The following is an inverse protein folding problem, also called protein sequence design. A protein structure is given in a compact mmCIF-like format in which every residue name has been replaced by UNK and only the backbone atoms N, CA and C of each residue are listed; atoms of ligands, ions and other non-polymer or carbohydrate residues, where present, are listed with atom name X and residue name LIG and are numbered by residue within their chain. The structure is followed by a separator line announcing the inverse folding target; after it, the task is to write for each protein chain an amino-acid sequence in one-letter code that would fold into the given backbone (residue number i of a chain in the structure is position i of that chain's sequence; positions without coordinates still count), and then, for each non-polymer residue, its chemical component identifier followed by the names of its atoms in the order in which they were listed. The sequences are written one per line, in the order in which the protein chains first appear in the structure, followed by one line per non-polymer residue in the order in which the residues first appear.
data_IF_498158195315
#
_entry.id   IF_498158195315
#
_cell.length_a   1.000
_cell.length_b   1.000
_cell.length_c   1.000
_cell.angle_alpha   90.00
_cell.angle_beta   90.00
_cell.angle_gamma   90.00
#
_symmetry.space_group_name_H-M   'P 1'
#
loop_
_entity.id
_entity.type
_entity.pdbx_description
1 polymer ?
#
# COMPACT_ATOMS: atom_id res chain seq x y z
N UNK A 1 10.28 66.61 16.90
CA UNK A 1 10.13 67.19 15.31
C UNK A 1 9.00 65.64 14.69
N UNK A 2 7.78 66.19 14.44
CA UNK A 2 7.05 65.21 13.95
C UNK A 2 6.79 64.67 12.59
N UNK A 3 6.90 63.72 12.12
CA UNK A 3 6.14 63.17 10.94
C UNK A 3 5.54 62.05 10.84
N UNK A 4 4.17 62.59 10.16
CA UNK A 4 2.89 61.69 9.77
C UNK A 4 3.64 61.01 8.41
N UNK A 5 3.09 59.81 8.76
CA UNK A 5 2.98 59.09 7.43
C UNK A 5 1.41 58.48 6.79
N UNK A 6 1.02 58.74 5.92
CA UNK A 6 -0.12 58.86 5.11
C UNK A 6 -0.57 57.23 4.84
N UNK A 7 -1.79 57.53 5.05
CA UNK A 7 -2.55 56.16 4.84
C UNK A 7 -3.60 55.90 3.58
N UNK A 8 -2.76 55.75 2.85
CA UNK A 8 -3.67 55.51 1.41
C UNK A 8 -4.84 54.42 1.40
N UNK A 9 -5.95 55.05 1.35
CA UNK A 9 -6.86 54.20 1.48
C UNK A 9 -6.92 53.46 -0.59
N UNK A 10 -7.26 52.61 -0.52
CA UNK A 10 -7.71 52.15 -1.90
C UNK A 10 -8.92 51.37 -1.93
N UNK A 11 -9.45 52.25 -2.69
CA UNK A 11 -11.18 52.47 -3.17
C UNK A 11 -11.31 50.87 -4.17
N UNK A 12 -12.07 49.84 -3.30
CA UNK A 12 -12.78 49.05 -4.27
C UNK A 12 -14.00 49.21 -5.42
N UNK A 13 -13.45 49.47 -6.61
CA UNK A 13 -14.66 49.07 -7.32
C UNK A 13 -15.12 47.78 -7.86
N UNK A 14 -16.40 48.05 -7.28
CA UNK A 14 -16.97 46.78 -7.97
C UNK A 14 -17.56 46.55 -9.24
N UNK A 15 -17.03 45.90 -10.28
CA UNK A 15 -17.78 45.80 -11.46
C UNK A 15 -18.64 44.61 -11.04
N UNK A 16 -20.05 45.37 -11.31
CA UNK A 16 -20.99 44.28 -12.21
C UNK A 16 -20.80 43.46 -13.27
N UNK A 17 -20.75 42.67 -13.27
CA UNK A 17 -20.74 41.49 -14.16
C UNK A 17 -22.13 40.91 -14.57
N UNK A 18 -22.77 41.29 -15.45
CA UNK A 18 -23.78 40.70 -16.06
C UNK A 18 -23.63 39.28 -16.57
N UNK A 19 -24.57 37.98 -16.20
CA UNK A 19 -24.47 36.97 -16.07
C UNK A 19 -24.86 36.74 -17.33
N UNK A 20 -24.67 36.99 -19.17
CA UNK A 20 -25.15 36.28 -20.06
C UNK A 20 -24.98 34.28 -19.71
N UNK A 21 -26.44 34.03 -19.54
CA UNK A 21 -26.30 32.51 -19.68
C UNK A 21 -26.28 31.95 -20.78
N UNK A 22 -25.44 31.05 -21.22
CA UNK A 22 -25.04 30.38 -22.86
C UNK A 22 -26.45 29.01 -22.62
N UNK A 23 -27.54 29.06 -23.12
CA UNK A 23 -28.25 28.15 -23.26
C UNK A 23 -27.54 27.14 -24.52
N UNK A 24 -26.54 26.22 -23.85
CA UNK A 24 -26.26 25.09 -24.77
C UNK A 24 -27.53 23.78 -24.84
N UNK A 25 -28.04 24.27 -26.34
CA UNK A 25 -29.30 23.09 -26.70
C UNK A 25 -27.91 21.86 -26.67
N UNK A 26 -28.01 21.09 -26.25
CA UNK A 26 -27.35 19.53 -26.59
C UNK A 26 -28.95 18.87 -26.93
N UNK A 27 -28.80 18.59 -28.71
CA UNK A 27 -29.83 17.67 -28.94
C UNK A 27 -29.40 16.79 -28.67
N UNK A 28 -30.26 15.24 -28.26
CA UNK A 28 -30.02 14.53 -27.49
C UNK A 28 -29.14 13.18 -29.03
N UNK A 29 -28.71 12.51 -29.20
CA UNK A 29 -27.68 12.35 -30.49
C UNK A 29 -28.52 10.44 -30.16
N UNK A 30 -29.07 10.49 -31.11
CA UNK A 30 -30.00 9.25 -31.49
C UNK A 30 -28.62 7.93 -31.80
N UNK A 31 -29.05 6.87 -31.03
CA UNK A 31 -28.62 5.55 -31.10
C UNK A 31 -28.70 5.37 -32.78
N UNK A 32 -27.44 5.45 -33.33
CA UNK A 32 -28.49 4.68 -34.97
C UNK A 32 -27.69 3.04 -34.48
N UNK A 33 -28.75 2.01 -34.11
CA UNK A 33 -28.45 0.79 -34.04
C UNK A 33 -27.98 0.36 -35.50
N UNK A 34 -26.86 -0.44 -35.50
CA UNK A 34 -26.56 -0.93 -36.26
C UNK A 34 -27.14 -2.42 -36.52
N UNK A 35 -27.70 -2.75 -38.03
CA UNK A 35 -28.36 -3.99 -38.48
C UNK A 35 -27.58 -4.90 -37.52
N UNK A 36 -28.07 -5.58 -37.32
CA UNK A 36 -27.91 -7.22 -36.29
C UNK A 36 -27.51 -8.37 -38.04
N UNK A 37 -26.55 -8.86 -38.40
CA UNK A 37 -26.30 -9.67 -39.32
C UNK A 37 -27.06 -11.10 -38.91
N UNK A 38 -27.42 -11.96 -40.07
CA UNK A 38 -28.01 -12.56 -40.10
C UNK A 38 -27.46 -13.65 -40.19
N UNK A 39 -28.18 -14.67 -39.01
CA UNK A 39 -27.67 -16.22 -38.57
C UNK A 39 -27.22 -16.46 -39.73
N UNK A 40 -25.80 -17.42 -39.56
CA UNK A 40 -25.17 -18.14 -41.24
C UNK A 40 -26.07 -19.21 -41.10
N UNK A 41 -26.43 -19.40 -42.28
CA UNK A 41 -26.94 -20.91 -42.53
C UNK A 41 -26.34 -22.13 -42.35
N UNK A 42 -27.19 -23.05 -41.85
CA UNK A 42 -26.79 -24.16 -41.35
C UNK A 42 -26.43 -24.95 -42.62
N UNK A 43 -24.87 -25.29 -42.30
CA UNK A 43 -24.39 -26.21 -43.30
C UNK A 43 -24.20 -27.82 -42.88
N UNK A 44 -25.72 -28.34 -43.61
CA UNK A 44 -25.67 -29.77 -42.94
C UNK A 44 -24.54 -30.42 -43.99
N UNK A 45 -23.62 -31.11 -43.16
CA UNK A 45 -22.93 -32.15 -43.12
C UNK A 45 -23.52 -33.33 -43.35
N UNK A 46 -23.32 -33.97 -44.30
CA UNK A 46 -23.70 -35.43 -44.69
C UNK A 46 -23.05 -36.78 -43.73
N UNK A 47 -23.81 -36.87 -43.27
CA UNK A 47 -23.86 -37.96 -42.38
C UNK A 47 -23.21 -39.18 -42.74
N UNK A 48 -21.99 -39.82 -42.65
CA UNK A 48 -21.37 -41.08 -42.87
C UNK A 48 -22.31 -41.93 -43.02
N UNK A 49 -22.41 -43.13 -43.30
CA UNK A 49 -23.12 -44.07 -42.78
C UNK A 49 -22.73 -44.79 -41.79
N UNK A 50 -23.16 -45.88 -40.44
CA UNK A 50 -22.71 -46.36 -39.35
C UNK A 50 -21.24 -47.16 -40.02
N UNK A 51 -20.32 -47.52 -39.91
CA UNK A 51 -19.27 -48.14 -39.88
C UNK A 51 -19.72 -49.62 -38.96
N UNK A 52 -20.20 -50.90 -39.53
CA UNK A 52 -20.21 -52.19 -38.28
C UNK A 52 -19.30 -52.37 -37.92
N UNK A 53 -19.39 -52.60 -36.74
CA UNK A 53 -17.43 -52.99 -35.71
C UNK A 53 -17.15 -54.47 -36.16
N UNK A 54 -16.07 -54.34 -36.56
CA UNK A 54 -15.56 -55.52 -37.10
C UNK A 54 -15.24 -56.36 -35.55
N UNK A 55 -15.31 -57.85 -35.01
CA UNK A 55 -15.54 -58.68 -34.26
C UNK A 55 -13.56 -58.79 -33.72
N UNK A 56 -12.83 -58.69 -32.80
CA UNK A 56 -11.86 -59.39 -32.79
C UNK A 56 -10.39 -58.51 -32.90
N UNK A 57 -10.49 -57.31 -32.39
CA UNK A 57 -8.77 -57.16 -31.88
C UNK A 57 -8.97 -56.47 -30.25
N UNK A 58 -8.20 -56.99 -29.21
CA UNK A 58 -7.80 -56.66 -27.95
C UNK A 58 -7.74 -55.21 -28.07
N UNK A 59 -7.91 -54.08 -27.44
CA UNK A 59 -7.90 -52.72 -27.29
C UNK A 59 -5.65 -52.92 -26.89
N UNK A 60 -5.13 -51.68 -27.79
CA UNK A 60 -3.87 -52.07 -27.74
C UNK A 60 -3.64 -51.50 -25.95
N UNK A 61 -2.45 -52.12 -25.06
CA UNK A 61 -2.44 -51.82 -23.54
C UNK A 61 -2.23 -50.79 -23.77
N UNK A 62 -2.50 -49.11 -22.93
CA UNK A 62 -1.97 -48.12 -23.26
C UNK A 62 -1.06 -48.46 -21.86
N UNK A 63 0.34 -47.99 -22.11
CA UNK A 63 1.64 -48.00 -21.60
C UNK A 63 1.17 -47.46 -20.07
N UNK A 64 1.18 -48.03 -18.83
CA UNK A 64 0.92 -47.55 -17.56
C UNK A 64 1.30 -46.54 -17.30
N UNK A 65 0.96 -45.45 -17.18
CA UNK A 65 1.88 -43.90 -16.87
C UNK A 65 2.65 -44.26 -15.96
N UNK A 66 4.24 -43.90 -15.60
CA UNK A 66 4.71 -43.88 -14.75
C UNK A 66 4.65 -42.98 -13.36
N UNK A 67 4.66 -44.31 -12.07
CA UNK A 67 4.58 -43.51 -11.43
C UNK A 67 4.29 -42.17 -11.02
N UNK A 68 3.03 -41.46 -10.48
CA UNK A 68 3.35 -39.81 -10.06
C UNK A 68 4.30 -39.22 -9.05
N UNK A 69 5.76 -39.11 -9.64
CA UNK A 69 6.57 -38.93 -8.54
C UNK A 69 5.96 -37.89 -7.45
N UNK A 70 6.49 -38.42 -6.18
CA UNK A 70 5.64 -38.25 -4.76
C UNK A 70 5.31 -36.86 -5.02
N UNK A 71 4.68 -35.95 -4.17
CA UNK A 71 4.67 -34.62 -4.48
C UNK A 71 5.75 -34.13 -3.70
N UNK A 72 6.88 -32.90 -4.55
CA UNK A 72 8.07 -32.73 -3.91
C UNK A 72 7.69 -32.35 -2.51
N UNK A 73 7.86 -32.39 -1.07
CA UNK A 73 7.78 -31.87 0.24
C UNK A 73 8.05 -30.38 -0.48
N UNK A 74 7.61 -29.11 -0.45
CA UNK A 74 7.80 -27.60 -0.43
C UNK A 74 8.57 -27.76 0.63
N UNK A 75 9.40 -27.03 0.20
CA UNK A 75 10.76 -26.71 1.33
C UNK A 75 10.10 -26.33 2.22
N UNK A 76 10.31 -26.28 3.53
CA UNK A 76 9.78 -25.39 4.98
C UNK A 76 9.94 -24.69 4.37
N UNK A 77 8.74 -23.32 4.71
CA UNK A 77 9.33 -21.70 5.04
C UNK A 77 10.77 -21.59 5.65
N UNK A 78 11.16 -20.51 5.07
CA UNK A 78 12.29 -20.76 6.08
C UNK A 78 12.22 -20.34 7.02
N UNK A 79 12.93 -20.42 8.25
CA UNK A 79 12.90 -19.74 9.74
C UNK A 79 13.73 -18.45 9.72
N UNK A 80 13.44 -17.52 8.47
CA UNK A 80 14.22 -16.31 8.15
C UNK A 80 13.88 -14.59 8.78
N UNK A 81 12.71 -15.38 10.08
CA UNK A 81 12.38 -13.97 10.44
C UNK A 81 13.50 -13.44 11.81
N UNK A 82 14.42 -12.68 10.84
CA UNK A 82 15.51 -12.21 11.72
C UNK A 82 15.16 -11.16 12.72
N UNK A 83 14.13 -10.81 12.85
CA UNK A 83 13.56 -9.41 13.76
C UNK A 83 11.92 -10.25 14.29
N UNK A 84 12.01 -9.20 15.18
CA UNK A 84 10.80 -8.95 16.37
C UNK A 84 9.45 -9.07 15.21
N UNK A 85 8.82 -10.43 15.36
CA UNK A 85 7.09 -10.65 14.69
C UNK A 85 6.32 -10.27 15.14
N UNK A 86 6.45 -10.13 16.85
CA UNK A 86 5.38 -9.92 17.76
C UNK A 86 5.14 -8.49 18.14
N UNK A 87 5.62 -7.94 17.25
CA UNK A 87 5.09 -6.16 17.54
C UNK A 87 6.06 -5.28 16.36
N UNK A 88 5.53 -4.14 16.61
CA UNK A 88 5.29 -3.08 15.22
C UNK A 88 7.01 -2.20 15.50
N UNK A 89 7.68 -2.47 14.44
CA UNK A 89 8.35 -0.40 14.54
C UNK A 89 7.71 0.14 13.76
N UNK A 90 8.25 1.18 14.51
CA UNK A 90 7.35 2.32 14.25
C UNK A 90 8.53 3.45 14.40
N UNK A 91 8.80 4.57 13.36
CA UNK A 91 9.90 5.76 13.98
C UNK A 91 9.31 7.14 14.09
N UNK A 92 9.68 7.77 14.76
CA UNK A 92 9.41 9.32 15.39
C UNK A 92 10.47 10.36 14.55
N UNK A 93 9.29 11.19 14.34
CA UNK A 93 9.86 12.43 13.38
C UNK A 93 10.87 12.77 14.14
N UNK A 94 10.28 13.51 15.07
CA UNK A 94 11.52 14.44 15.87
C UNK A 94 12.48 14.05 15.92
N UNK A 95 12.60 12.89 16.56
CA UNK A 95 14.14 12.12 17.31
C UNK A 95 15.09 11.71 15.90
N UNK A 96 14.06 10.94 15.11
CA UNK A 96 14.61 9.53 14.28
C UNK A 96 15.13 8.63 15.50
N UNK A 97 14.12 8.33 16.63
CA UNK A 97 14.15 7.13 17.44
C UNK A 97 13.51 6.02 16.40
N UNK A 98 13.58 4.90 16.89
CA UNK A 98 13.30 3.54 16.41
C UNK A 98 12.94 3.31 17.42
N UNK A 99 11.46 2.62 17.48
CA UNK A 99 10.78 1.73 18.34
C UNK A 99 9.77 0.81 18.43
N UNK A 100 9.43 -0.30 19.44
CA UNK A 100 8.85 -0.98 18.96
C UNK A 100 7.27 -0.62 19.99
N UNK A 101 6.26 -0.85 19.07
CA UNK A 101 5.11 -0.93 19.76
C UNK A 101 4.47 -2.30 20.02
N UNK A 102 3.89 -2.45 21.09
CA UNK A 102 3.59 -3.73 21.47
C UNK A 102 2.08 -3.58 21.37
N UNK A 103 1.33 -4.43 20.29
CA UNK A 103 -0.06 -4.83 20.01
C UNK A 103 -0.66 -5.20 21.09
N UNK A 104 -0.07 -6.42 21.97
CA UNK A 104 -0.87 -7.01 22.65
C UNK A 104 -1.15 -5.77 24.38
N UNK A 105 0.31 -5.20 24.77
CA UNK A 105 0.59 -4.79 25.88
C UNK A 105 0.14 -3.20 25.50
N UNK A 106 0.02 -2.85 24.85
CA UNK A 106 -0.30 -1.34 24.34
C UNK A 106 0.68 -0.29 24.63
N UNK A 107 2.05 -0.84 24.51
CA UNK A 107 3.16 -0.01 25.45
C UNK A 107 4.59 0.42 24.14
N UNK A 108 5.38 1.30 24.16
CA UNK A 108 5.97 1.79 23.41
C UNK A 108 7.79 1.48 24.11
N UNK A 109 8.52 0.89 23.59
CA UNK A 109 9.75 0.14 24.06
C UNK A 109 10.67 0.95 23.16
N UNK A 110 11.88 1.56 23.38
CA UNK A 110 13.06 2.14 22.77
C UNK A 110 14.01 1.10 22.03
N UNK A 111 14.05 1.17 20.69
CA UNK A 111 15.27 0.50 20.21
C UNK A 111 16.55 0.86 20.07
N UNK A 112 16.48 2.09 19.53
CA UNK A 112 17.63 3.26 19.49
C UNK A 112 16.97 4.14 18.56
N UNK A 113 18.35 5.02 18.32
CA UNK A 113 18.29 6.27 17.29
C UNK A 113 19.05 5.91 15.98
N UNK A 114 18.17 6.15 15.12
CA UNK A 114 18.63 6.00 13.80
C UNK A 114 19.49 7.42 13.57
N UNK A 115 20.89 7.34 12.95
CA UNK A 115 21.53 8.52 12.31
C UNK A 115 21.98 8.11 11.06
N UNK A 116 21.09 8.49 10.13
CA UNK A 116 21.63 8.33 8.86
C UNK A 116 22.12 9.60 8.03
N UNK A 117 23.04 9.78 7.36
CA UNK A 117 23.76 10.54 6.78
C UNK A 117 22.86 11.76 6.11
N UNK A 118 21.41 12.13 7.00
CA UNK A 118 21.04 13.24 5.55
C UNK A 118 20.47 14.38 7.12
N UNK A 119 20.24 15.58 6.37
CA UNK A 119 20.01 16.70 6.68
C UNK A 119 17.98 16.70 7.14
N UNK A 120 17.54 15.70 6.68
CA UNK A 120 16.09 15.97 6.07
C UNK A 120 15.79 15.08 7.73
N UNK A 121 14.39 14.71 7.93
CA UNK A 121 13.19 13.96 8.85
C UNK A 121 12.81 12.76 8.52
N UNK A 122 12.95 11.75 8.91
CA UNK A 122 12.03 10.55 8.48
C UNK A 122 10.43 10.62 7.93
N UNK A 123 10.05 9.92 7.12
CA UNK A 123 8.66 9.79 6.57
C UNK A 123 7.79 9.24 6.23
N UNK A 124 8.48 7.80 6.26
CA UNK A 124 7.61 6.32 5.96
C UNK A 124 8.94 5.42 6.39
N UNK A 125 8.64 4.25 6.90
CA UNK A 125 9.11 3.41 6.64
C UNK A 125 8.56 2.25 6.41
N UNK A 126 9.42 0.97 6.19
CA UNK A 126 8.64 -0.56 5.62
C UNK A 126 10.01 -1.62 6.17
N UNK A 127 9.68 -2.96 6.85
CA UNK A 127 10.45 -3.55 7.45
C UNK A 127 10.19 -4.85 7.13
N UNK A 128 11.43 -5.44 5.84
CA UNK A 128 11.08 -7.02 5.35
C UNK A 128 11.64 -7.91 6.77
N UNK A 129 11.27 -9.19 6.31
CA UNK A 129 11.31 -10.36 7.28
C UNK A 129 12.96 -10.80 7.37
N UNK A 130 13.94 -10.14 6.82
CA UNK A 130 15.69 -10.92 6.85
C UNK A 130 16.04 -9.43 7.53
N UNK A 131 15.17 -8.76 8.40
CA UNK A 131 15.87 -8.26 9.57
C UNK A 131 16.37 -6.43 9.02
N UNK A 132 15.40 -6.27 7.71
CA UNK A 132 16.05 -4.36 7.14
C UNK A 132 15.05 -3.96 7.54
N UNK A 133 15.29 -2.57 8.01
CA UNK A 133 13.78 -1.74 7.93
C UNK A 133 14.91 -0.33 6.68
N UNK A 134 13.39 -0.66 5.52
CA UNK A 134 13.54 0.73 4.80
C UNK A 134 13.12 2.02 5.58
N UNK A 135 14.03 3.26 5.69
CA UNK A 135 13.25 4.19 5.70
C UNK A 135 13.70 5.54 5.07
N UNK A 136 12.87 5.90 4.61
CA UNK A 136 12.55 7.18 3.54
C UNK A 136 12.39 8.42 4.37
N UNK A 137 13.19 9.23 3.88
CA UNK A 137 13.38 10.52 4.45
C UNK A 137 12.48 11.51 3.70
N UNK A 138 12.41 12.90 4.18
CA UNK A 138 11.58 14.09 3.70
C UNK A 138 12.20 14.70 2.18
N UNK A 139 13.19 14.26 2.21
CA UNK A 139 13.65 14.65 0.78
C UNK A 139 13.79 13.98 -0.08
N UNK A 140 13.22 12.27 0.56
CA UNK A 140 12.49 11.72 -0.28
C UNK A 140 14.11 10.79 -0.69
N UNK A 141 15.39 10.86 0.23
CA UNK A 141 16.50 9.73 0.68
C UNK A 141 16.04 8.29 0.50
N UNK A 142 16.37 7.19 0.67
CA UNK A 142 16.32 6.06 1.01
C UNK A 142 17.35 5.42 1.76
N UNK A 143 17.30 5.34 2.72
CA UNK A 143 18.27 4.56 3.81
C UNK A 143 18.32 3.30 4.33
N UNK A 144 18.47 1.85 4.17
CA UNK A 144 18.68 0.66 4.90
C UNK A 144 19.28 0.77 6.29
N UNK A 145 18.78 0.40 7.20
CA UNK A 145 18.79 -0.41 8.73
C UNK A 145 19.23 -1.64 9.03
N UNK A 146 20.06 -1.88 9.35
CA UNK A 146 20.12 -3.40 10.11
C UNK A 146 19.66 -3.58 11.21
N UNK A 147 18.60 -3.96 11.47
CA UNK A 147 17.73 -4.29 12.70
C UNK A 147 18.48 -5.30 13.39
N UNK A 148 19.24 -6.26 12.83
CA UNK A 148 20.59 -7.12 13.54
C UNK A 148 21.12 -6.71 14.94
N UNK A 149 21.76 -5.56 14.23
CA UNK A 149 22.22 -4.77 14.78
C UNK A 149 22.00 -3.61 16.43
N UNK A 150 22.59 -3.70 17.29
CA UNK A 150 22.07 -2.90 17.97
C UNK A 150 22.59 -1.48 17.98
N UNK A 151 23.65 -1.15 17.14
CA UNK A 151 23.66 0.36 16.53
C UNK A 151 23.13 1.08 15.80
N UNK A 152 22.27 0.70 14.99
CA UNK A 152 21.06 0.60 13.54
C UNK A 152 22.18 1.06 12.57
N UNK A 153 22.80 0.29 12.20
CA UNK A 153 23.48 0.99 11.30
C UNK A 153 23.32 1.20 9.72
N UNK A 154 23.19 2.60 9.52
CA UNK A 154 22.42 3.16 8.64
C UNK A 154 23.17 3.12 7.48
N UNK A 155 22.49 3.35 5.88
CA UNK A 155 23.15 3.03 4.94
C UNK A 155 22.25 3.81 4.06
N UNK A 156 23.21 5.08 3.02
CA UNK A 156 22.09 5.07 1.82
C UNK A 156 22.13 4.15 0.55
N UNK A 157 20.92 4.14 0.07
CA UNK A 157 21.00 2.91 -0.61
C UNK A 157 21.12 3.37 -2.17
N UNK A 158 21.45 4.17 -2.08
CA UNK A 158 21.38 5.43 -3.54
C UNK A 158 20.03 5.70 -4.46
N UNK A 159 19.06 4.92 -3.82
CA UNK A 159 17.67 5.15 -5.13
C UNK A 159 17.16 6.93 -4.86
N UNK A 160 16.96 7.09 -5.97
CA UNK A 160 16.37 8.16 -5.80
C UNK A 160 14.74 8.44 -6.67
N UNK A 161 13.91 8.54 -6.34
CA UNK A 161 12.98 8.22 -6.58
C UNK A 161 12.17 9.31 -7.82
N UNK A 162 13.13 10.19 -8.45
CA UNK A 162 12.75 10.90 -9.94
C UNK A 162 11.23 11.81 -9.33
N UNK A 163 10.43 11.38 -10.74
CA UNK A 163 9.26 12.51 -10.78
C UNK A 163 8.26 11.27 -9.82
N UNK A 164 8.73 10.38 -9.07
CA UNK A 164 7.49 9.79 -8.28
C UNK A 164 7.26 10.24 -6.90
N UNK A 165 8.08 11.49 -6.43
CA UNK A 165 8.19 11.93 -5.05
C UNK A 165 8.02 11.16 -3.81
N UNK A 166 6.90 12.21 -2.94
CA UNK A 166 7.02 11.18 -1.55
C UNK A 166 6.11 10.08 -1.59
N UNK A 167 6.60 9.00 -1.10
CA UNK A 167 5.86 8.04 -1.03
C UNK A 167 5.76 7.09 0.47
N UNK A 168 4.83 6.53 0.87
CA UNK A 168 4.45 5.45 1.62
C UNK A 168 4.96 3.85 0.81
N UNK A 169 5.16 3.05 1.91
CA UNK A 169 5.68 1.79 1.88
C UNK A 169 5.15 0.48 2.63
N UNK A 170 5.43 -0.38 2.05
CA UNK A 170 5.08 -1.30 2.86
C UNK A 170 5.78 -2.73 2.07
N UNK A 171 6.19 -4.26 3.09
CA UNK A 171 6.41 -5.26 2.21
C UNK A 171 5.23 -6.11 2.68
N UNK A 172 5.37 -6.98 1.64
CA UNK A 172 4.28 -8.08 1.44
C UNK A 172 5.05 -9.13 0.64
N UNK A 173 4.84 -10.51 1.12
CA UNK A 173 4.90 -11.69 0.26
C UNK A 173 4.50 -11.31 -1.02
N UNK A 174 4.98 -11.86 -2.03
CA UNK A 174 4.60 -11.95 -3.69
C UNK A 174 3.79 -12.74 -4.01
N UNK A 175 3.61 -14.26 -3.18
CA UNK A 175 2.72 -14.67 -2.81
C UNK A 175 2.85 -15.60 -1.60
N UNK A 176 1.43 -16.48 -1.16
CA UNK A 176 1.31 -17.14 -0.29
C UNK A 176 2.35 -18.48 -0.34
N UNK A 177 3.16 -18.83 -1.55
CA UNK A 177 3.51 -19.83 -1.89
C UNK A 177 4.98 -19.66 -1.80
N UNK A 178 5.31 -18.74 -2.33
CA UNK A 178 6.54 -18.38 -2.58
C UNK A 178 7.57 -17.56 -1.52
N UNK A 179 7.13 -17.40 -0.41
CA UNK A 179 7.83 -17.03 0.85
C UNK A 179 8.92 -15.43 -0.04
N UNK A 180 8.88 -14.81 -1.14
CA UNK A 180 9.74 -13.80 -1.29
C UNK A 180 8.92 -12.67 -0.65
N UNK A 181 9.91 -12.02 0.03
CA UNK A 181 9.43 -10.54 0.14
C UNK A 181 9.54 -9.31 -0.50
N UNK A 182 8.67 -8.46 -1.33
CA UNK A 182 8.37 -7.49 -2.14
C UNK A 182 8.24 -6.15 -1.30
N UNK A 183 9.05 -5.69 -1.56
CA UNK A 183 8.77 -4.13 -0.84
C UNK A 183 7.57 -3.14 -2.21
N UNK A 184 6.79 -2.89 -1.74
CA UNK A 184 5.61 -2.09 -2.18
C UNK A 184 5.92 -0.69 -1.64
N UNK A 185 5.86 0.46 -2.72
CA UNK A 185 5.77 1.67 -2.46
C UNK A 185 4.59 2.27 -3.44
N UNK A 186 4.23 3.20 -2.68
CA UNK A 186 2.78 4.43 -3.03
C UNK A 186 2.73 5.65 -3.37
N UNK A 187 2.59 6.13 -4.54
CA UNK A 187 2.46 7.93 -4.99
C UNK A 187 1.84 8.03 -5.90
N UNK A 188 1.67 9.18 -5.78
CA UNK A 188 0.66 9.73 -7.26
C UNK A 188 -0.47 9.12 -7.69
N UNK A 189 -1.11 8.41 -6.80
CA UNK A 189 -2.24 7.71 -7.20
C UNK A 189 -1.80 6.27 -7.90
N UNK A 190 -0.30 5.76 -7.63
CA UNK A 190 -0.18 4.63 -7.97
C UNK A 190 0.32 3.59 -6.57
N UNK A 191 0.43 2.36 -6.91
CA UNK A 191 1.32 1.46 -6.37
C UNK A 191 2.73 0.60 -7.62
N UNK A 192 3.51 0.98 -6.67
CA UNK A 192 4.88 0.24 -7.29
C UNK A 192 5.61 -1.21 -6.51
N UNK A 193 6.09 -2.18 -7.01
CA UNK A 193 7.20 -2.90 -6.77
C UNK A 193 8.24 -2.14 -6.70
N UNK A 194 9.35 -1.88 -5.82
CA UNK A 194 10.43 -1.81 -6.24
C UNK A 194 11.47 -3.20 -5.76
N UNK A 195 12.32 -3.17 -6.50
CA UNK A 195 13.39 -3.90 -6.56
C UNK A 195 14.64 -3.72 -5.70
N UNK A 196 14.65 -3.95 -4.75
CA UNK A 196 15.59 -3.62 -3.79
C UNK A 196 17.78 -4.01 -3.85
N UNK A 197 17.52 -4.64 -4.53
CA UNK A 197 18.99 -5.35 -5.72
C UNK A 197 19.26 -4.20 -6.48
N UNK A 198 17.98 -3.91 -7.56
CA UNK A 198 18.04 -2.98 -8.88
C UNK A 198 17.72 -1.49 -8.23
N UNK A 199 16.73 -1.72 -7.42
CA UNK A 199 16.06 -0.35 -7.13
C UNK A 199 15.73 0.07 -8.14
N UNK A 200 14.85 -1.22 -9.28
CA UNK A 200 14.07 -0.36 -10.10
C UNK A 200 12.42 -1.07 -10.21
N UNK A 201 11.84 0.31 -10.13
CA UNK A 201 10.52 0.29 -9.72
C UNK A 201 9.17 -0.28 -10.87
N UNK A 202 8.87 -1.40 -10.71
CA UNK A 202 7.68 -1.47 -11.16
C UNK A 202 6.08 -1.35 -11.18
N UNK A 203 5.34 -0.38 -11.93
CA UNK A 203 4.42 -0.21 -11.83
C UNK A 203 3.10 -1.08 -11.29
N UNK A 204 2.14 -1.30 -10.45
CA UNK A 204 1.39 -2.42 -10.22
C UNK A 204 0.08 -1.74 -10.22
N UNK A 205 -0.52 -0.53 -9.98
CA UNK A 205 -2.05 -0.16 -10.35
C UNK A 205 -1.61 1.32 -10.21
N UNK A 206 -2.76 1.73 -10.74
CA UNK A 206 -3.09 3.06 -10.69
C UNK A 206 -4.36 3.35 -9.14
N UNK A 207 -4.00 4.05 -8.29
CA UNK A 207 -4.61 3.86 -6.79
C UNK A 207 -5.59 5.20 -6.90
N UNK A 208 -6.63 6.12 -6.37
CA UNK A 208 -7.43 7.22 -6.43
C UNK A 208 -6.69 8.13 -5.98
N UNK A 209 -5.89 7.83 -4.56
CA UNK A 209 -5.58 8.99 -3.57
C UNK A 209 -4.08 8.91 -3.35
N UNK A 210 -3.87 10.78 -3.13
CA UNK A 210 -2.22 11.25 -3.28
C UNK A 210 -1.36 11.11 -2.61
N UNK A 211 -2.19 10.51 -1.27
CA UNK A 211 -1.05 9.97 0.19
C UNK A 211 -1.60 8.78 0.14
N UNK A 212 -0.84 7.70 1.01
CA UNK A 212 -1.01 6.30 0.81
C UNK A 212 -0.01 5.85 1.47
N UNK A 213 -0.29 5.47 2.78
CA UNK A 213 0.98 4.32 3.41
C UNK A 213 0.37 2.75 3.13
N UNK A 214 1.33 2.00 2.70
CA UNK A 214 1.01 0.63 2.68
C UNK A 214 1.79 -0.44 3.61
N UNK A 215 1.13 -1.53 3.94
CA UNK A 215 1.50 -2.64 4.80
C UNK A 215 0.70 -3.97 4.15
N UNK A 216 1.66 -5.29 4.65
CA UNK A 216 0.88 -6.26 3.47
C UNK A 216 1.37 -7.40 5.24
N UNK A 217 1.42 -8.91 4.61
CA UNK A 217 1.65 -9.84 5.42
C UNK A 217 2.08 -11.01 4.63
N UNK A 218 2.68 -12.04 5.16
CA UNK A 218 2.41 -13.34 4.50
C UNK A 218 1.62 -13.91 3.75
N UNK A 219 0.00 -13.70 3.96
CA UNK A 219 -0.47 -14.50 2.72
C UNK A 219 -0.76 -13.79 1.31
N UNK A 220 0.17 -12.62 1.49
CA UNK A 220 0.63 -11.76 0.19
C UNK A 220 -0.88 -11.20 -0.28
N UNK A 221 -1.25 -10.26 1.03
CA UNK A 221 -2.09 -8.97 1.16
C UNK A 221 -1.57 -7.75 1.04
N UNK A 222 -1.34 -6.83 0.25
CA UNK A 222 -1.19 -5.75 0.55
C UNK A 222 -2.16 -5.05 0.84
N UNK A 223 -2.15 -4.25 1.79
CA UNK A 223 -2.83 -2.78 2.10
C UNK A 223 -2.54 -1.56 2.01
N UNK A 224 -3.78 -0.98 1.75
CA UNK A 224 -2.89 0.68 1.64
C UNK A 224 -4.31 1.18 2.38
N UNK A 225 -3.56 2.46 2.49
CA UNK A 225 -4.17 3.88 3.69
C UNK A 225 -4.19 4.70 2.81
N UNK A 226 -5.37 4.88 1.90
CA UNK A 226 -5.61 5.86 1.39
C UNK A 226 -6.45 7.55 2.09
N UNK A 227 -5.09 8.25 1.91
CA UNK A 227 -5.72 9.83 3.32
C UNK A 227 -5.92 10.92 1.73
N UNK A 228 -6.95 11.04 1.65
CA UNK A 228 -7.32 12.22 0.65
C UNK A 228 -7.34 13.56 1.22
N UNK A 229 -6.90 14.36 1.17
CA UNK A 229 -6.66 15.66 0.97
C UNK A 229 -7.96 16.41 0.34
N UNK A 230 -8.75 16.76 1.09
CA UNK A 230 -9.88 18.06 0.50
C UNK A 230 -10.97 17.23 -0.61
N UNK A 231 -11.16 15.92 -0.40
CA UNK A 231 -12.15 15.11 -1.34
C UNK A 231 -12.86 14.10 -0.68
N UNK A 232 -12.51 13.54 -0.07
CA UNK A 232 -12.83 12.08 0.77
C UNK A 232 -12.66 12.32 1.87
N UNK A 233 -13.27 10.71 2.22
CA UNK A 233 -12.91 10.04 3.63
C UNK A 233 -11.91 9.26 3.42
N UNK A 234 -10.88 9.20 4.29
CA UNK A 234 -9.65 8.19 3.95
C UNK A 234 -10.61 6.73 3.67
N UNK A 235 -9.95 6.00 3.18
CA UNK A 235 -10.31 4.49 3.00
C UNK A 235 -8.91 3.45 3.32
N UNK A 236 -9.27 2.50 3.59
CA UNK A 236 -8.26 1.30 3.67
C UNK A 236 -8.51 0.70 2.32
N UNK A 237 -8.05 -0.13 1.66
CA UNK A 237 -7.88 -1.02 0.24
C UNK A 237 -6.83 -1.70 0.24
N UNK A 238 -7.59 -3.30 0.10
CA UNK A 238 -6.61 -3.95 -0.37
C UNK A 238 -6.50 -4.15 -1.86
N UNK A 239 -4.84 -4.48 -2.38
CA UNK A 239 -4.81 -4.28 -3.86
C UNK A 239 -4.37 -5.80 -3.77
N UNK A 240 -5.10 -6.24 -4.82
CA UNK A 240 -4.19 -7.34 -5.64
C UNK A 240 -2.49 -6.97 -6.42
N UNK A 241 -1.42 -7.68 -5.79
CA UNK A 241 -0.08 -7.10 -5.95
C UNK A 241 -0.03 -7.71 -7.39
N UNK A 242 -0.39 -8.59 -7.68
CA UNK A 242 -0.13 -9.04 -9.36
C UNK A 242 -1.44 -8.57 -10.23
N UNK A 243 -2.44 -8.60 -9.72
CA UNK A 243 -3.37 -7.93 -11.22
C UNK A 243 -3.65 -6.15 -10.94
N UNK A 244 -3.05 -5.70 -9.93
CA UNK A 244 -3.23 -4.32 -9.73
C UNK A 244 -4.35 -4.08 -9.17
N UNK A 245 -5.55 -4.97 -9.07
CA UNK A 245 -6.97 -4.60 -9.00
C UNK A 245 -7.20 -4.32 -7.03
N UNK A 246 -8.19 -3.16 -7.34
CA UNK A 246 -8.52 -3.00 -5.91
C UNK A 246 -9.54 -4.03 -5.67
N UNK A 247 -9.41 -5.00 -4.92
CA UNK A 247 -9.98 -6.17 -4.33
C UNK A 247 -11.00 -5.87 -3.11
N UNK A 248 -10.77 -4.62 -2.18
CA UNK A 248 -11.72 -4.51 -1.52
C UNK A 248 -11.39 -2.90 -1.37
N UNK A 249 -12.40 -2.55 -0.85
CA UNK A 249 -12.29 -0.69 -0.13
C UNK A 249 -13.26 -0.35 0.63
N UNK A 250 -12.76 0.01 1.79
CA UNK A 250 -13.63 0.21 2.88
C UNK A 250 -13.10 1.76 3.73
N UNK A 251 -14.59 2.90 3.76
CA UNK A 251 -14.73 3.68 3.81
C UNK A 251 -14.30 4.03 5.61
N UNK A 252 -12.94 5.06 6.11
CA UNK A 252 -13.25 4.70 7.67
C UNK A 252 -13.43 6.08 8.18
N UNK A 253 -14.66 5.85 8.88
CA UNK A 253 -15.99 6.58 9.18
C UNK A 253 -15.08 7.48 10.38
N UNK A 254 -14.30 6.84 11.37
CA UNK A 254 -14.04 7.63 12.34
C UNK A 254 -11.94 8.31 12.39
N UNK A 255 -11.96 8.15 10.62
CA UNK A 255 -10.21 9.16 10.86
C UNK A 255 -10.69 10.42 10.97
N UNK A 256 -9.37 11.36 10.91
CA UNK A 256 -9.68 12.84 10.74
C UNK A 256 -9.76 13.20 9.76
N UNK A 257 -10.32 14.47 9.76
CA UNK A 257 -10.04 14.88 8.65
C UNK A 257 -8.67 14.82 7.85
N UNK A 258 -8.18 14.66 7.18
CA UNK A 258 -7.25 14.56 6.06
C UNK A 258 -5.76 15.82 6.36
N UNK A 259 -7.03 17.10 6.38
CA UNK A 259 -6.02 18.52 6.17
C UNK A 259 -5.66 18.84 7.89
N UNK A 260 -6.03 17.98 8.86
CA UNK A 260 -6.18 18.17 10.47
C UNK A 260 -4.78 16.69 10.59
N UNK A 261 -4.40 16.45 9.41
CA UNK A 261 -3.33 15.07 9.45
C UNK A 261 -2.30 15.98 9.61
N UNK A 262 -0.95 15.80 10.57
CA UNK A 262 0.50 15.69 10.40
C UNK A 262 1.41 14.78 10.21
N UNK A 263 0.98 13.27 10.39
CA UNK A 263 1.83 12.26 10.30
C UNK A 263 0.36 11.05 10.17
N UNK A 264 1.08 10.54 9.54
CA UNK A 264 0.24 8.95 9.31
C UNK A 264 1.27 7.83 8.67
N UNK A 265 1.04 6.83 9.45
CA UNK A 265 1.96 5.36 9.23
C UNK A 265 0.48 3.93 9.51
N UNK A 266 0.99 2.78 8.68
CA UNK A 266 0.26 1.94 9.21
C UNK A 266 1.13 0.66 9.49
N UNK A 267 0.62 -0.25 9.89
CA UNK A 267 1.28 -1.60 10.11
C UNK A 267 0.03 -3.14 10.04
N UNK A 268 0.27 -4.24 9.39
CA UNK A 268 -0.53 -5.09 9.70
C UNK A 268 0.35 -6.20 10.84
N UNK A 269 -0.52 -6.62 11.72
CA UNK A 269 -0.33 -7.60 12.55
C UNK A 269 -1.45 -8.04 13.28
N UNK A 270 -1.06 -9.43 13.73
CA UNK A 270 -2.74 -9.97 14.39
C UNK A 270 -3.99 -10.29 13.57
N UNK A 271 -3.48 -9.95 12.11
CA UNK A 271 -4.90 -10.19 11.18
C UNK A 271 -5.58 -9.47 10.89
N UNK A 272 -5.30 -7.89 12.14
CA UNK A 272 -5.88 -6.36 12.12
C UNK A 272 -4.76 -5.48 11.33
N UNK A 273 -5.18 -3.84 11.07
CA UNK A 273 -4.49 -3.38 11.00
C UNK A 273 -4.13 -2.31 12.10
N UNK A 274 -2.98 -1.78 12.23
CA UNK A 274 -2.68 -0.50 13.42
C UNK A 274 -2.08 0.56 12.45
N UNK A 275 -2.84 1.84 12.33
CA UNK A 275 -2.90 3.19 12.01
C UNK A 275 -2.14 3.88 13.32
N UNK A 276 -1.33 4.59 12.80
CA UNK A 276 -0.57 5.59 13.82
C UNK A 276 -0.92 6.83 13.24
N UNK A 277 -1.34 8.30 13.89
CA UNK A 277 -1.66 9.14 13.49
C UNK A 277 -1.52 10.35 14.09
N UNK A 278 -0.86 11.38 13.79
CA UNK A 278 -1.13 12.53 14.93
C UNK A 278 -1.94 13.71 14.11
N UNK A 279 -2.30 14.36 15.06
CA UNK A 279 -2.69 16.38 14.05
C UNK A 279 -1.76 17.21 13.87
N UNK A 280 -2.19 17.77 13.23
CA UNK A 280 -1.24 19.49 13.42
C UNK A 280 -1.84 19.94 14.65
N UNK A 281 -2.44 19.65 15.34
CA UNK A 281 -2.61 20.37 17.01
C UNK A 281 -1.91 19.22 18.17
N UNK A 282 -1.24 18.75 17.49
CA UNK A 282 -0.13 17.60 18.76
C UNK A 282 0.88 17.23 18.45
N UNK A 283 1.57 17.05 19.40
CA UNK A 283 2.79 16.43 18.82
C UNK A 283 3.20 15.67 19.55
N UNK A 284 2.09 13.92 19.06
CA UNK A 284 2.37 12.67 19.55
C UNK A 284 1.05 12.14 19.05
N UNK A 285 1.16 11.20 18.73
CA UNK A 285 0.23 10.24 17.77
C UNK A 285 -0.83 9.30 18.16
N UNK A 286 -2.00 9.15 18.00
CA UNK A 286 -3.20 8.02 18.28
C UNK A 286 -2.64 6.78 17.43
N UNK A 287 -3.24 5.57 18.38
CA UNK A 287 -3.11 4.58 17.33
C UNK A 287 -4.33 3.89 17.66
N UNK A 288 -4.96 3.15 16.52
CA UNK A 288 -5.77 2.79 16.24
C UNK A 288 -5.65 1.02 15.47
N UNK A 289 -6.36 0.77 15.90
CA UNK A 289 -6.75 -1.21 15.29
C UNK A 289 -8.18 -1.13 14.38
N UNK A 290 -7.63 -0.97 13.24
CA UNK A 290 -8.61 -1.20 12.35
C UNK A 290 -8.74 -2.96 11.66
N UNK A 291 -10.00 -3.24 11.68
CA UNK A 291 -10.19 -4.96 11.11
C UNK A 291 -10.38 -4.23 9.63
N UNK A 292 -10.07 -5.10 8.69
CA UNK A 292 -10.53 -5.47 7.15
C UNK A 292 -11.48 -5.19 7.00
N UNK A 293 -12.38 -5.01 7.92
CA UNK A 293 -13.61 -4.41 7.56
C UNK A 293 -14.48 -3.37 7.63
N UNK A 294 -12.82 -2.56 8.09
CA UNK A 294 -12.86 -1.00 8.37
C UNK A 294 -13.72 -0.61 9.94
N UNK A 295 -13.28 -1.17 10.59
CA UNK A 295 -13.97 -1.28 11.93
C UNK A 295 -12.55 -0.36 12.61
N UNK A 296 -13.02 0.74 13.73
CA UNK A 296 -11.80 1.29 14.37
C UNK A 296 -11.95 1.06 15.57
N UNK A 297 -11.29 0.88 16.22
CA UNK A 297 -11.08 1.16 17.95
C UNK A 297 -9.64 1.66 18.29
N UNK A 298 -9.74 2.86 19.23
CA UNK A 298 -8.66 3.32 19.00
C UNK A 298 -8.44 3.07 20.80
N UNK A 299 -6.71 2.63 20.21
CA UNK A 299 -6.12 1.50 21.60
C UNK A 299 -5.16 2.40 22.15
N UNK A 300 -4.67 3.69 21.72
CA UNK A 300 -3.17 4.30 22.28
C UNK A 300 -4.49 6.13 22.26
N UNK A 301 -4.62 6.34 23.00
CA UNK A 301 -5.16 8.28 22.83
C UNK A 301 -3.80 9.42 22.51
N UNK A 302 -2.69 9.17 23.03
CA UNK A 302 -1.48 9.56 22.74
C UNK A 302 -0.08 8.67 23.18
N UNK A 303 0.51 8.36 22.36
CA UNK A 303 1.80 7.48 21.89
C UNK A 303 3.04 7.77 23.11
N UNK A 304 3.30 9.75 22.93
CA UNK A 304 4.13 10.17 24.00
C UNK A 304 5.47 10.71 22.42
N UNK A 305 4.82 9.80 21.24
CA UNK A 305 6.00 10.40 20.37
C UNK A 305 5.37 10.48 18.78
N UNK A 306 5.77 11.14 17.84
CA UNK A 306 5.14 11.99 16.71
C UNK A 306 5.79 10.85 15.56
N UNK A 307 4.55 9.69 15.00
CA UNK A 307 5.35 8.41 14.33
C UNK A 307 4.91 8.79 12.77
N UNK A 308 6.40 8.75 12.03
CA UNK A 308 5.91 8.91 10.66
C UNK A 308 6.37 7.59 9.94
N UNK A 309 6.65 6.51 9.74
CA UNK A 309 6.53 5.31 9.85
C UNK A 309 6.46 4.23 10.63
N UNK A 310 5.33 3.29 10.22
CA UNK A 310 5.57 1.93 10.90
C UNK A 310 5.62 1.23 9.40
N UNK A 311 6.60 0.07 10.42
CA UNK A 311 6.77 -1.61 9.59
C UNK A 311 6.96 -2.86 10.86
N UNK A 312 6.48 -4.00 9.79
CA UNK A 312 6.27 -5.15 10.51
C UNK A 312 6.60 -5.89 9.55
N UNK A 313 7.41 -6.71 9.72
CA UNK A 313 8.06 -8.07 9.16
C UNK A 313 6.50 -8.70 8.68
N UNK A 314 6.82 -9.24 7.59
CA UNK A 314 5.82 -10.68 7.15
C UNK A 314 5.81 -11.87 7.42
N UNK A 315 6.94 -11.80 8.75
CA UNK A 315 6.26 -13.05 9.45
C UNK A 315 5.64 -12.90 10.74
N UNK A 316 5.25 -11.77 10.64
CA UNK A 316 4.42 -10.82 12.24
C UNK A 316 3.37 -11.91 11.93
N UNK A 317 2.62 -12.45 13.17
CA UNK A 317 0.90 -13.09 13.22
C UNK A 317 0.38 -12.44 12.44
N UNK A 318 -0.27 -13.58 11.29
CA UNK A 318 -1.38 -13.39 11.15
C UNK A 318 -2.62 -13.97 11.65
N UNK A 319 -3.91 -14.34 11.31
CA UNK A 319 -5.04 -14.46 11.67
C UNK A 319 -4.93 -15.99 11.51
#
# INVERSE_FOLDING_TARGET
MRNAGRWSVMACVAMVATTQACDCDVEPIVAVQEPEEPPPDDVIVPQDPPVEPTPDDPPPETPADPPADPPEDDPPPPDDCDVSSDKIYVIDKDRSDLHLFDPATQQLSVVGRIDCDSFSTPASMAVSRGGKAYVRYSDNSLFEIDLSQPSLPCVDTGYRNGSFGSFGMGYATDSSTTWHDQLYVSNNGQVAALDTDTWQRTVVTPLSSLATELTGNAAGQLWALAVQAGRGATTLQRVNQHTGAVAASVRLQQFPDPFEVDTFALAAWGGDLYAFYALNSSNASEVWRITPAGQMTRVVANLGVNVVGAGVSTCAPGT
#
